data_IF_302522962633
#
_entry.id   IF_302522962633
#
_cell.length_a   1.000
_cell.length_b   1.000
_cell.length_c   1.000
_cell.angle_alpha   90.00
_cell.angle_beta   90.00
_cell.angle_gamma   90.00
#
_symmetry.space_group_name_H-M   'P 1'
#
loop_
_entity.id
_entity.type
_entity.pdbx_description
1 polymer ?
#
# COMPACT_ATOMS: atom_id res chain seq x y z
N UNK A 1 27.82 -17.35 1.63
CA UNK A 1 29.25 -16.81 1.19
C UNK A 1 30.33 -17.92 2.17
N UNK A 2 29.76 -17.76 3.36
CA UNK A 2 30.81 -18.38 4.75
C UNK A 2 30.35 -19.44 4.95
N UNK A 3 29.04 -20.32 4.29
CA UNK A 3 28.19 -21.13 4.91
C UNK A 3 28.93 -22.88 5.51
N UNK A 4 30.11 -22.59 5.02
CA UNK A 4 31.33 -23.96 5.25
C UNK A 4 32.49 -23.21 6.35
N UNK A 5 32.20 -22.41 6.64
CA UNK A 5 32.58 -21.71 7.67
C UNK A 5 32.26 -22.02 9.22
N UNK A 6 31.77 -23.29 9.25
CA UNK A 6 31.28 -23.53 10.79
C UNK A 6 32.60 -23.81 11.57
N UNK A 7 32.17 -24.19 12.85
CA UNK A 7 32.78 -24.93 13.97
C UNK A 7 33.85 -25.78 13.74
N UNK A 8 32.96 -27.06 13.38
CA UNK A 8 33.68 -28.43 13.21
C UNK A 8 34.54 -28.17 11.65
N UNK A 9 34.47 -27.65 10.80
CA UNK A 9 35.14 -27.31 9.42
C UNK A 9 36.42 -26.33 10.11
N UNK A 10 36.54 -25.45 10.90
CA UNK A 10 37.15 -24.53 11.08
C UNK A 10 38.03 -25.07 12.02
N UNK A 11 37.46 -26.05 12.91
CA UNK A 11 38.49 -26.59 14.10
C UNK A 11 39.41 -27.84 13.58
N UNK A 12 38.95 -28.76 12.25
CA UNK A 12 39.01 -29.78 11.70
C UNK A 12 40.76 -28.99 10.72
N UNK A 13 40.59 -27.97 9.75
CA UNK A 13 41.53 -27.29 9.19
C UNK A 13 42.40 -26.96 10.17
N UNK A 14 42.38 -26.23 11.99
CA UNK A 14 43.50 -26.15 12.44
C UNK A 14 44.30 -27.32 13.28
N UNK A 15 43.64 -28.43 13.28
CA UNK A 15 44.15 -29.43 13.50
C UNK A 15 45.07 -29.76 12.56
N UNK A 16 44.52 -30.14 11.39
CA UNK A 16 45.50 -30.49 10.08
C UNK A 16 46.30 -29.65 10.02
N UNK A 17 46.64 -28.59 10.21
CA UNK A 17 47.41 -27.77 10.12
C UNK A 17 48.92 -27.91 11.79
N UNK A 18 48.20 -28.78 12.32
CA UNK A 18 49.22 -29.03 13.19
C UNK A 18 50.17 -30.32 12.78
N UNK A 19 51.44 -30.19 12.15
CA UNK A 19 52.76 -30.60 11.72
C UNK A 19 53.32 -31.34 12.76
N UNK A 20 53.06 -31.49 13.92
CA UNK A 20 53.77 -32.57 15.20
C UNK A 20 52.64 -33.73 15.21
N UNK A 21 53.93 -34.73 15.71
CA UNK A 21 52.71 -36.08 15.62
C UNK A 21 52.23 -36.37 17.48
N UNK A 22 50.94 -35.56 17.46
CA UNK A 22 50.45 -35.06 18.84
C UNK A 22 48.64 -35.59 18.31
N UNK A 23 48.57 -35.99 19.86
CA UNK A 23 46.91 -36.25 19.88
C UNK A 23 45.64 -35.40 19.70
N UNK A 24 45.35 -35.50 18.83
CA UNK A 24 44.29 -34.24 18.23
C UNK A 24 43.17 -34.63 18.46
N UNK A 25 42.94 -35.54 19.07
CA UNK A 25 41.73 -36.58 19.41
C UNK A 25 40.73 -34.80 20.14
N UNK A 26 39.01 -35.19 20.46
CA UNK A 26 38.36 -34.49 21.30
C UNK A 26 39.07 -35.04 22.62
N UNK A 27 39.31 -34.08 23.94
CA UNK A 27 39.87 -33.95 25.32
C UNK A 27 41.68 -34.11 24.91
N UNK A 28 42.06 -34.14 24.09
CA UNK A 28 43.39 -33.48 24.19
C UNK A 28 43.84 -32.13 24.28
N UNK A 29 45.12 -31.71 24.67
CA UNK A 29 45.76 -29.96 25.49
C UNK A 29 45.43 -29.87 23.62
N UNK A 30 45.98 -30.28 22.53
CA UNK A 30 46.02 -29.53 20.88
C UNK A 30 44.26 -29.62 20.87
N UNK A 31 43.64 -30.09 21.17
CA UNK A 31 42.22 -29.78 20.65
C UNK A 31 41.46 -28.71 21.41
N UNK A 32 41.86 -29.01 22.94
CA UNK A 32 41.15 -28.03 23.82
C UNK A 32 41.51 -26.75 23.63
N UNK A 33 42.78 -26.83 23.19
CA UNK A 33 43.87 -25.40 22.66
C UNK A 33 43.28 -24.36 21.43
N UNK A 34 42.54 -25.15 20.58
CA UNK A 34 42.31 -25.04 19.41
C UNK A 34 41.00 -25.33 19.73
N UNK A 35 39.73 -25.08 19.96
CA UNK A 35 38.34 -25.63 20.13
C UNK A 35 38.01 -24.06 20.37
N UNK A 36 38.03 -23.36 21.23
CA UNK A 36 37.95 -22.04 21.33
C UNK A 36 38.28 -20.90 20.38
N UNK A 37 38.99 -20.99 20.36
CA UNK A 37 39.72 -20.65 18.73
C UNK A 37 38.79 -20.28 17.43
N UNK A 38 38.41 -22.13 17.47
CA UNK A 38 37.74 -22.24 16.06
C UNK A 38 36.02 -22.06 16.79
N UNK A 39 35.73 -22.13 17.62
CA UNK A 39 34.38 -21.24 17.97
C UNK A 39 34.14 -19.69 17.92
N UNK A 40 35.09 -19.26 17.74
CA UNK A 40 35.30 -17.24 18.00
C UNK A 40 35.27 -17.07 16.39
N UNK A 41 35.92 -18.00 15.64
CA UNK A 41 36.41 -17.85 14.40
C UNK A 41 35.27 -17.87 13.69
N UNK A 42 34.37 -19.47 13.97
CA UNK A 42 32.97 -19.61 13.35
C UNK A 42 31.80 -18.75 13.74
N UNK A 43 31.91 -17.66 14.84
CA UNK A 43 30.60 -16.74 15.22
C UNK A 43 31.22 -15.37 14.45
N UNK A 44 32.54 -14.96 14.01
CA UNK A 44 33.17 -13.98 13.34
C UNK A 44 32.22 -14.56 11.95
N UNK A 45 32.58 -15.74 11.28
CA UNK A 45 32.71 -15.42 9.81
C UNK A 45 30.64 -15.80 10.03
N UNK A 46 29.91 -16.05 10.92
CA UNK A 46 28.67 -16.18 10.92
C UNK A 46 27.81 -14.40 10.90
N UNK A 47 28.62 -13.43 11.79
CA UNK A 47 28.38 -12.43 11.65
C UNK A 47 28.70 -11.42 10.82
N UNK A 48 29.68 -11.88 9.67
CA UNK A 48 30.10 -11.19 8.80
C UNK A 48 29.13 -11.49 7.81
N UNK A 49 29.02 -12.97 7.41
CA UNK A 49 27.68 -13.63 6.64
C UNK A 49 26.23 -12.50 6.76
N UNK A 50 26.04 -12.20 7.81
CA UNK A 50 24.60 -11.67 8.51
C UNK A 50 25.16 -9.99 7.99
N UNK A 51 26.23 -9.50 8.39
CA UNK A 51 26.78 -8.37 8.03
C UNK A 51 26.33 -7.89 6.19
N UNK A 52 26.91 -8.43 5.41
CA UNK A 52 26.62 -8.65 3.93
C UNK A 52 25.13 -8.39 3.77
N UNK A 53 24.38 -8.99 4.20
CA UNK A 53 22.79 -9.07 3.78
C UNK A 53 21.77 -7.69 4.65
N UNK A 54 22.69 -7.22 5.85
CA UNK A 54 22.48 -6.16 6.15
C UNK A 54 22.71 -4.80 5.05
N UNK A 55 24.06 -4.74 4.35
CA UNK A 55 24.06 -3.73 3.71
C UNK A 55 23.25 -3.61 2.28
N UNK A 56 22.77 -4.77 1.74
CA UNK A 56 22.53 -4.72 0.42
C UNK A 56 21.03 -4.31 0.39
N UNK A 57 20.35 -3.34 -0.29
CA UNK A 57 18.61 -3.21 0.28
C UNK A 57 17.83 -3.76 -0.19
N UNK A 58 18.21 -5.31 -1.43
CA UNK A 58 17.60 -6.60 -1.10
C UNK A 58 17.00 -7.10 0.32
N UNK A 59 18.19 -7.60 0.98
CA UNK A 59 18.02 -8.19 2.26
C UNK A 59 18.31 -7.39 3.28
N UNK A 60 18.54 -6.16 3.33
CA UNK A 60 18.59 -5.32 4.80
C UNK A 60 17.53 -4.82 5.26
N UNK A 61 16.83 -4.75 6.55
CA UNK A 61 15.97 -4.50 7.33
C UNK A 61 16.36 -3.43 8.31
N UNK A 62 14.95 -2.75 8.75
CA UNK A 62 14.53 -1.61 9.43
C UNK A 62 16.22 -0.18 9.26
N UNK A 63 16.78 -0.01 10.20
CA UNK A 63 17.27 1.33 10.02
C UNK A 63 18.58 0.98 9.07
N UNK A 64 19.24 -0.04 9.09
CA UNK A 64 20.13 -0.73 7.85
C UNK A 64 19.47 -0.44 6.21
N UNK A 65 18.39 -0.77 6.26
CA UNK A 65 17.45 -0.85 4.61
C UNK A 65 17.54 1.26 4.67
N UNK A 66 17.05 1.73 5.71
CA UNK A 66 17.50 3.15 6.13
C UNK A 66 18.29 3.61 5.03
N UNK A 67 19.08 3.65 5.83
CA UNK A 67 21.02 3.89 5.41
C UNK A 67 21.51 3.30 4.23
N UNK A 68 20.99 2.22 3.61
CA UNK A 68 21.32 1.84 2.50
C UNK A 68 20.59 2.45 0.94
N UNK A 69 19.52 2.75 1.45
CA UNK A 69 18.76 3.85 0.73
C UNK A 69 18.48 5.41 0.42
N UNK A 70 19.36 5.68 1.06
CA UNK A 70 19.40 6.52 1.74
C UNK A 70 20.63 7.75 0.79
N UNK A 71 21.27 7.15 0.51
CA UNK A 71 22.38 7.54 -0.55
C UNK A 71 21.88 7.69 -2.19
N UNK A 72 20.66 7.55 -2.24
CA UNK A 72 19.93 7.52 -3.53
C UNK A 72 18.78 8.97 -3.05
N UNK A 73 18.80 9.00 -2.05
CA UNK A 73 17.48 10.18 -1.94
C UNK A 73 15.77 9.36 -1.94
N UNK A 74 16.10 8.81 -1.17
CA UNK A 74 14.99 7.84 -0.92
C UNK A 74 15.41 7.85 0.62
N UNK A 75 13.72 8.00 1.08
CA UNK A 75 13.37 7.96 3.31
C UNK A 75 12.28 7.45 3.39
N UNK A 76 12.54 6.39 4.04
CA UNK A 76 11.16 6.03 4.98
C UNK A 76 10.40 6.64 5.24
N UNK A 77 8.84 7.09 4.82
CA UNK A 77 7.78 7.36 5.34
C UNK A 77 7.00 7.29 6.74
N UNK A 78 7.76 8.77 7.28
CA UNK A 78 7.08 8.50 8.67
C UNK A 78 5.45 7.92 9.23
N UNK A 79 5.06 7.38 10.02
CA UNK A 79 4.04 7.06 10.61
C UNK A 79 3.39 8.47 10.66
N UNK A 80 1.99 8.85 10.49
CA UNK A 80 1.71 10.34 10.73
C UNK A 80 -0.28 9.97 11.23
N UNK A 81 -0.36 11.25 12.18
CA UNK A 81 -1.39 11.16 12.86
C UNK A 81 -2.75 11.23 11.93
N UNK A 82 -3.98 10.45 12.54
CA UNK A 82 -5.05 11.13 11.63
C UNK A 82 -5.64 12.12 12.01
N UNK A 83 -6.20 12.92 11.27
CA UNK A 83 -6.87 13.77 11.43
C UNK A 83 -8.79 13.60 11.39
N UNK A 84 -8.93 14.21 12.50
CA UNK A 84 -10.94 13.64 12.55
C UNK A 84 -11.77 14.97 12.50
N UNK A 85 -12.81 15.03 12.34
CA UNK A 85 -13.99 15.82 12.38
C UNK A 85 -14.67 15.33 13.61
N UNK A 86 -14.76 16.22 14.43
CA UNK A 86 -15.37 16.62 15.61
C UNK A 86 -16.42 17.37 15.94
N UNK A 87 -18.05 16.76 16.16
CA UNK A 87 -19.05 17.00 16.51
C UNK A 87 -19.70 17.43 17.79
N UNK A 88 -19.46 18.42 18.34
CA UNK A 88 -20.28 18.93 20.16
C UNK A 88 -21.78 19.64 19.76
N UNK A 89 -22.05 19.63 21.33
CA UNK A 89 -23.70 20.08 21.58
C UNK A 89 -22.82 21.34 21.88
N UNK A 90 -21.74 22.12 22.15
CA UNK A 90 -21.43 23.11 22.54
C UNK A 90 -20.36 23.49 22.18
N UNK A 91 -19.83 24.95 22.83
CA UNK A 91 -18.60 25.16 22.25
C UNK A 91 -17.27 24.84 23.26
N UNK A 92 -16.27 23.88 22.45
CA UNK A 92 -15.54 23.03 23.47
C UNK A 92 -14.19 24.50 23.29
N UNK A 93 -13.10 24.89 24.15
CA UNK A 93 -11.76 25.17 23.63
C UNK A 93 -10.71 24.56 22.99
N UNK A 94 -9.39 24.41 22.21
CA UNK A 94 -8.57 24.39 21.55
C UNK A 94 -7.94 23.52 22.20
N UNK A 95 -7.11 22.42 22.26
CA UNK A 95 -6.59 21.83 22.85
C UNK A 95 -6.83 20.53 23.80
N UNK A 96 -8.38 20.47 24.11
CA UNK A 96 -9.29 20.24 24.45
C UNK A 96 -8.85 18.20 23.93
N UNK A 97 -9.15 17.34 24.93
CA UNK A 97 -8.75 16.19 24.84
C UNK A 97 -9.97 15.03 24.86
N UNK A 98 -10.33 14.41 24.14
CA UNK A 98 -11.70 13.37 24.18
C UNK A 98 -11.11 11.74 23.30
N UNK A 99 -11.51 11.09 24.05
CA UNK A 99 -11.31 9.84 24.22
C UNK A 99 -12.70 8.78 23.30
N UNK A 100 -11.71 7.38 22.01
CA UNK A 100 -13.08 6.47 21.98
C UNK A 100 -12.31 5.55 22.22
N UNK A 101 -13.01 4.31 23.07
CA UNK A 101 -12.34 3.50 23.32
C UNK A 101 -10.72 3.65 24.40
N UNK A 102 -9.47 3.43 23.32
CA UNK A 102 -8.34 3.46 23.90
C UNK A 102 -7.72 4.47 22.99
N UNK A 103 -8.13 4.98 22.08
CA UNK A 103 -7.91 6.05 20.78
C UNK A 103 -8.01 7.45 21.63
N UNK A 104 -7.08 8.43 22.06
CA UNK A 104 -7.70 9.50 21.86
C UNK A 104 -7.17 10.82 21.38
N UNK A 105 -7.83 12.20 21.16
CA UNK A 105 -7.59 12.89 19.82
C UNK A 105 -7.70 14.37 20.86
N UNK A 106 -6.63 15.42 20.34
CA UNK A 106 -6.87 16.19 21.16
C UNK A 106 -7.69 17.68 19.56
N UNK A 107 -8.38 18.76 19.87
CA UNK A 107 -8.56 19.63 19.45
C UNK A 107 -7.85 20.80 18.81
N UNK A 108 -7.68 20.46 17.65
CA UNK A 108 -6.28 21.24 17.22
C UNK A 108 -7.03 22.82 16.57
N UNK A 109 -8.05 22.97 15.85
CA UNK A 109 -9.00 23.88 15.32
C UNK A 109 -10.36 23.56 15.37
N UNK A 110 -11.07 25.29 15.04
CA UNK A 110 -12.52 25.17 14.45
C UNK A 110 -12.75 25.11 13.39
N UNK A 111 -13.67 24.35 12.71
CA UNK A 111 -14.11 24.30 11.02
C UNK A 111 -15.27 25.48 10.98
N UNK A 112 -16.22 25.01 12.25
CA UNK A 112 -17.70 25.59 11.67
C UNK A 112 -17.71 25.49 13.32
N UNK A 113 -19.10 26.46 13.88
CA UNK A 113 -19.97 26.30 14.48
C UNK A 113 -20.17 24.94 15.72
N UNK A 114 -19.40 25.07 17.11
CA UNK A 114 -19.81 23.63 17.15
C UNK A 114 -19.29 22.20 16.70
N UNK A 115 -17.92 22.78 15.32
CA UNK A 115 -16.92 21.90 14.41
C UNK A 115 -16.02 21.75 14.54
N UNK A 116 -15.26 20.99 15.21
CA UNK A 116 -13.42 21.07 15.05
C UNK A 116 -12.92 20.05 14.44
N UNK A 117 -11.32 20.57 14.14
CA UNK A 117 -10.62 19.55 13.50
C UNK A 117 -10.11 18.52 14.84
N UNK A 118 -9.60 17.90 14.88
CA UNK A 118 -8.81 17.16 16.33
C UNK A 118 -8.07 16.08 15.37
N UNK A 119 -7.06 15.90 15.86
CA UNK A 119 -5.30 15.06 15.96
C UNK A 119 -6.06 13.57 16.66
N UNK A 120 -5.34 12.53 16.06
CA UNK A 120 -5.14 11.37 17.18
C UNK A 120 -4.02 11.45 17.75
N UNK A 121 -3.90 11.31 18.67
CA UNK A 121 -2.41 11.31 19.70
C UNK A 121 -1.46 10.31 19.14
N UNK A 122 -2.48 9.26 19.23
CA UNK A 122 -1.55 8.01 18.36
C UNK A 122 -0.96 8.45 17.08
N UNK A 123 0.27 7.98 15.96
CA UNK A 123 0.35 8.32 14.52
C UNK A 123 -0.31 6.99 14.10
N UNK A 124 -0.28 6.51 12.80
CA UNK A 124 -0.70 5.17 12.32
C UNK A 124 -2.56 5.23 12.29
N UNK A 125 -2.72 4.13 11.26
CA UNK A 125 -4.01 3.84 10.99
C UNK A 125 -5.15 3.93 12.46
N UNK A 126 -4.58 3.78 13.43
CA UNK A 126 -5.30 3.49 14.52
C UNK A 126 -6.66 4.74 14.76
N UNK A 127 -6.08 5.80 14.85
CA UNK A 127 -7.41 6.87 13.84
C UNK A 127 -8.28 6.88 12.92
N UNK A 128 -8.30 5.94 12.48
CA UNK A 128 -9.19 5.97 11.55
C UNK A 128 -10.59 5.13 11.96
N UNK A 129 -9.99 4.25 12.54
CA UNK A 129 -10.74 2.82 13.12
C UNK A 129 -12.11 3.33 13.75
N UNK A 130 -12.22 3.90 14.80
CA UNK A 130 -12.97 4.60 15.14
C UNK A 130 -14.19 5.96 14.67
N UNK A 131 -15.79 5.46 15.07
CA UNK A 131 -16.68 6.53 15.10
C UNK A 131 -17.24 6.65 16.25
N UNK A 132 -18.22 7.91 16.42
CA UNK A 132 -19.15 7.94 17.00
C UNK A 132 -19.24 8.49 18.51
N UNK A 133 -19.84 8.32 19.44
CA UNK A 133 -19.93 9.23 20.74
C UNK A 133 -18.20 9.13 21.81
N UNK A 134 -17.96 10.28 21.93
CA UNK A 134 -16.21 10.47 22.31
C UNK A 134 -16.77 10.87 23.78
N UNK A 135 -16.09 10.05 25.37
CA UNK A 135 -16.21 10.54 26.14
C UNK A 135 -14.32 12.17 26.50
N UNK A 136 -15.29 12.76 27.18
CA UNK A 136 -14.06 14.02 27.52
C UNK A 136 -13.04 13.79 28.69
N UNK A 137 -11.66 13.92 28.17
CA UNK A 137 -10.37 13.70 29.26
C UNK A 137 -10.51 14.97 29.53
N UNK A 138 -10.90 15.91 29.21
CA UNK A 138 -11.14 16.96 29.87
C UNK A 138 -12.21 17.54 31.00
N UNK A 139 -11.67 18.61 31.75
CA UNK A 139 -13.01 18.76 32.80
C UNK A 139 -13.96 19.83 32.06
N UNK A 140 -14.50 19.07 31.18
CA UNK A 140 -15.99 19.84 30.45
C UNK A 140 -16.87 18.87 30.71
N UNK A 141 -18.18 19.65 31.48
CA UNK A 141 -18.98 19.11 31.97
C UNK A 141 -20.82 19.70 30.86
N UNK A 142 -21.25 18.86 30.58
CA UNK A 142 -22.64 19.22 30.02
C UNK A 142 -22.47 19.09 28.37
N UNK A 143 -21.34 18.85 27.69
CA UNK A 143 -21.51 18.75 26.57
C UNK A 143 -20.42 17.38 25.98
N UNK A 144 -21.67 16.81 24.98
CA UNK A 144 -21.28 15.87 24.52
C UNK A 144 -20.66 15.73 23.03
N UNK A 145 -19.63 15.15 22.76
CA UNK A 145 -19.02 15.32 21.56
C UNK A 145 -18.99 13.96 20.37
N UNK A 146 -18.71 13.54 18.80
CA UNK A 146 -18.62 12.75 18.63
C UNK A 146 -17.76 13.11 17.27
N UNK A 147 -17.42 12.09 17.25
CA UNK A 147 -16.09 11.19 16.11
C UNK A 147 -16.68 10.74 14.79
N UNK A 148 -16.32 12.00 13.71
CA UNK A 148 -17.19 11.93 12.36
C UNK A 148 -16.52 11.37 11.45
N UNK A 149 -16.01 12.64 10.59
CA UNK A 149 -15.55 12.32 9.31
C UNK A 149 -14.10 11.99 9.38
N UNK A 150 -13.30 11.60 8.33
CA UNK A 150 -11.92 11.91 8.58
C UNK A 150 -11.60 12.83 7.82
N UNK A 151 -10.79 14.00 7.90
CA UNK A 151 -10.25 14.95 7.06
C UNK A 151 -8.64 14.53 6.81
N UNK A 152 -7.96 13.95 7.28
CA UNK A 152 -6.48 13.06 6.65
C UNK A 152 -6.87 11.91 7.54
N UNK A 153 -6.34 11.01 6.40
CA UNK A 153 -6.36 9.77 7.09
C UNK A 153 -4.76 9.69 7.76
N UNK A 154 -4.83 9.07 9.06
CA UNK A 154 -3.64 7.82 10.05
C UNK A 154 -3.28 7.32 8.92
N UNK A 155 -1.88 7.06 8.92
CA UNK A 155 -1.05 6.02 7.90
C UNK A 155 0.03 5.75 9.00
N UNK A 156 0.25 4.45 8.86
CA UNK A 156 1.85 3.65 9.69
C UNK A 156 2.57 4.01 9.18
N UNK A 157 3.71 3.66 9.69
CA UNK A 157 5.34 3.91 9.35
C UNK A 157 5.37 2.81 7.92
N UNK A 158 6.29 3.36 6.86
CA UNK A 158 5.92 2.39 5.34
C UNK A 158 7.00 1.37 6.10
N UNK A 159 6.58 0.24 5.62
CA UNK A 159 6.89 -0.71 5.59
C UNK A 159 8.24 -1.33 5.03
N UNK A 160 9.37 -2.04 5.15
CA UNK A 160 10.55 -2.64 4.70
C UNK A 160 10.53 -2.87 3.52
N UNK A 161 8.98 -3.94 2.79
CA UNK A 161 9.18 -3.84 1.70
C UNK A 161 8.67 -3.33 0.62
N UNK A 162 7.77 -1.97 1.07
CA UNK A 162 7.06 -0.41 0.38
C UNK A 162 8.22 0.37 0.34
N UNK A 163 9.36 0.47 0.73
CA UNK A 163 10.45 0.83 0.89
C UNK A 163 11.18 0.85 -0.03
N UNK A 164 11.29 -0.88 0.01
CA UNK A 164 12.37 -1.45 -0.94
C UNK A 164 11.70 -0.86 -2.10
N UNK A 165 10.13 -1.45 -2.70
CA UNK A 165 9.79 -1.13 -3.64
C UNK A 165 10.15 0.06 -3.91
N UNK A 166 9.77 0.73 -3.65
CA UNK A 166 9.41 2.11 -4.31
C UNK A 166 11.21 2.97 -4.39
N UNK A 167 12.27 2.36 -3.91
CA UNK A 167 13.48 2.92 -3.58
C UNK A 167 14.32 1.70 -5.26
N UNK A 168 13.61 0.45 -5.24
CA UNK A 168 13.89 -0.04 -7.06
C UNK A 168 13.58 0.53 -7.76
N UNK A 169 11.77 0.65 -8.03
CA UNK A 169 10.90 1.86 -8.76
C UNK A 169 12.12 3.19 -9.28
N UNK A 170 12.55 3.71 -8.24
CA UNK A 170 13.32 4.95 -8.13
C UNK A 170 14.74 4.83 -9.19
N UNK A 171 15.28 3.37 -8.74
CA UNK A 171 16.48 3.03 -9.45
C UNK A 171 16.38 2.27 -10.39
N UNK A 172 15.55 1.99 -10.59
CA UNK A 172 14.99 0.57 -12.11
C UNK A 172 14.66 1.97 -13.27
N UNK A 173 13.75 2.96 -12.77
CA UNK A 173 13.20 3.83 -13.79
C UNK A 173 13.76 5.56 -13.61
N UNK A 174 14.72 5.82 -13.56
CA UNK A 174 14.91 7.08 -13.48
C UNK A 174 14.34 7.90 -14.11
N UNK A 175 13.64 8.92 -13.69
CA UNK A 175 13.06 10.29 -13.85
C UNK A 175 14.09 11.24 -14.44
N UNK A 176 14.07 11.21 -15.44
CA UNK A 176 15.37 11.94 -16.57
C UNK A 176 15.08 12.46 -17.59
N UNK A 177 15.60 13.98 -17.86
CA UNK A 177 15.62 14.18 -19.18
C UNK A 177 14.10 15.09 -19.90
N UNK A 178 13.14 14.37 -18.86
CA UNK A 178 11.60 14.62 -19.67
C UNK A 178 11.21 13.36 -20.31
N UNK A 179 11.79 12.05 -20.06
CA UNK A 179 11.23 10.72 -20.20
C UNK A 179 9.65 10.37 -19.63
N UNK A 180 9.04 9.47 -19.71
CA UNK A 180 7.67 9.34 -19.17
C UNK A 180 7.85 9.38 -17.90
N UNK A 181 8.57 8.81 -17.09
CA UNK A 181 8.89 8.45 -15.55
C UNK A 181 8.91 9.92 -15.26
N UNK A 182 9.51 11.12 -15.84
CA UNK A 182 9.70 12.33 -15.19
C UNK A 182 8.25 12.86 -15.31
N UNK A 183 7.45 12.96 -16.69
CA UNK A 183 6.30 13.29 -16.62
C UNK A 183 5.29 12.75 -15.19
N UNK A 184 5.51 11.14 -15.21
CA UNK A 184 4.29 10.45 -14.33
C UNK A 184 4.92 11.13 -12.81
N UNK A 185 6.37 11.28 -12.70
CA UNK A 185 6.19 11.54 -11.55
C UNK A 185 6.24 13.61 -11.03
N UNK A 186 6.07 14.24 -11.85
CA UNK A 186 5.51 15.28 -11.53
C UNK A 186 4.13 15.64 -11.39
N UNK A 187 3.23 14.63 -12.15
CA UNK A 187 2.08 15.10 -12.00
C UNK A 187 1.40 14.24 -10.73
N UNK A 188 2.47 13.53 -10.26
CA UNK A 188 2.34 12.44 -8.62
C UNK A 188 2.99 13.70 -7.37
N UNK A 189 3.20 14.46 -7.87
CA UNK A 189 3.95 15.54 -7.08
C UNK A 189 2.68 16.73 -6.57
N UNK A 190 1.81 16.42 -7.28
CA UNK A 190 0.61 17.43 -7.38
C UNK A 190 -0.12 16.93 -6.23
N UNK A 191 -0.45 17.81 -5.29
CA UNK A 191 -2.13 16.99 -4.26
C UNK A 191 -2.97 16.70 -4.98
N UNK A 192 -3.48 15.28 -4.41
CA UNK A 192 -4.88 15.17 -4.98
C UNK A 192 -4.56 13.85 -5.86
N UNK A 193 -3.64 13.97 -6.52
CA UNK A 193 -3.52 13.03 -7.56
C UNK A 193 -2.64 11.67 -6.92
N UNK A 194 -3.46 10.52 -7.53
CA UNK A 194 -2.95 8.96 -7.03
C UNK A 194 -2.11 8.17 -7.95
N UNK A 195 -2.37 8.74 -9.41
CA UNK A 195 -1.77 7.96 -10.45
C UNK A 195 -1.48 8.27 -11.63
N UNK A 196 -0.56 8.20 -12.34
CA UNK A 196 -1.02 9.02 -13.69
C UNK A 196 0.17 8.04 -14.81
N UNK A 197 -0.55 7.95 -16.05
CA UNK A 197 -0.21 7.59 -16.85
C UNK A 197 0.32 8.24 -18.43
N UNK A 198 1.77 7.85 -18.73
CA UNK A 198 2.19 9.15 -19.74
C UNK A 198 1.96 8.22 -21.05
N UNK A 199 1.83 9.22 -22.11
CA UNK A 199 1.34 8.65 -23.56
C UNK A 199 2.49 9.10 -24.66
N UNK A 200 3.72 9.09 -24.69
CA UNK A 200 4.45 9.25 -25.33
C UNK A 200 4.00 9.78 -26.88
N UNK A 201 4.21 10.87 -27.85
CA UNK A 201 4.02 11.02 -28.70
C UNK A 201 2.43 11.30 -29.28
N UNK A 202 1.68 11.28 -28.51
CA UNK A 202 0.09 10.90 -28.76
C UNK A 202 -0.22 11.70 -29.77
N UNK A 203 0.21 13.12 -30.13
CA UNK A 203 -0.29 13.79 -30.98
C UNK A 203 0.43 13.91 -32.25
N UNK A 204 1.45 13.32 -32.23
CA UNK A 204 2.73 13.62 -33.06
C UNK A 204 3.95 14.03 -32.45
N UNK A 205 5.26 14.04 -32.83
CA UNK A 205 6.46 14.75 -32.24
C UNK A 205 6.25 15.85 -30.96
N UNK A 206 6.99 16.14 -30.73
CA UNK A 206 6.74 16.42 -29.22
C UNK A 206 6.20 17.21 -28.48
N UNK A 207 5.08 15.37 -28.32
CA UNK A 207 3.48 16.20 -27.78
C UNK A 207 3.77 14.92 -26.51
N UNK A 208 3.29 14.91 -25.87
CA UNK A 208 2.77 13.90 -24.37
C UNK A 208 1.64 14.12 -23.61
N UNK A 209 0.81 12.89 -24.03
CA UNK A 209 -0.20 13.25 -23.07
C UNK A 209 0.01 12.45 -21.70
N UNK A 210 -0.60 12.83 -20.63
CA UNK A 210 -0.70 12.56 -19.36
C UNK A 210 -2.00 12.40 -18.73
N UNK A 211 -2.31 10.92 -18.53
CA UNK A 211 -3.88 10.46 -17.92
C UNK A 211 -3.52 10.76 -16.21
N UNK A 212 -4.45 11.26 -15.38
CA UNK A 212 -4.62 11.20 -14.15
C UNK A 212 -5.60 10.61 -13.40
N UNK A 213 -5.50 10.17 -12.34
CA UNK A 213 -6.55 9.81 -11.36
C UNK A 213 -6.32 10.60 -10.19
N UNK A 214 -7.43 10.48 -9.29
CA UNK A 214 -6.98 11.05 -7.49
C UNK A 214 -6.85 9.82 -7.02
N UNK A 215 -6.39 10.38 -5.64
CA UNK A 215 -5.81 9.05 -4.66
C UNK A 215 -6.37 8.13 -4.27
N UNK A 216 -7.72 8.20 -4.64
CA UNK A 216 -8.74 6.82 -4.78
C UNK A 216 -8.71 5.89 -5.69
N UNK A 217 -7.73 6.17 -6.74
CA UNK A 217 -7.67 5.90 -8.15
C UNK A 217 -9.05 5.95 -8.92
N UNK A 218 -9.82 7.21 -8.60
CA UNK A 218 -11.06 7.63 -9.34
C UNK A 218 -10.61 8.72 -10.62
N UNK A 219 -11.77 8.49 -11.46
CA UNK A 219 -11.86 9.76 -12.45
C UNK A 219 -12.04 11.14 -11.86
N UNK A 220 -11.15 12.07 -11.82
CA UNK A 220 -11.23 13.27 -11.16
C UNK A 220 -10.75 14.88 -12.21
N UNK A 221 -11.76 15.63 -13.33
CA UNK A 221 -11.50 16.19 -14.07
C UNK A 221 -10.95 17.55 -13.68
N UNK A 222 -11.20 17.71 -12.47
CA UNK A 222 -10.83 18.99 -11.73
C UNK A 222 -9.36 19.17 -11.19
N UNK A 223 -8.32 18.41 -11.40
CA UNK A 223 -7.29 17.52 -11.01
C UNK A 223 -6.55 18.39 -12.44
N UNK A 224 -7.18 18.27 -13.60
CA UNK A 224 -7.04 18.51 -14.58
C UNK A 224 -5.91 19.91 -15.05
N UNK A 225 -6.41 21.04 -14.25
CA UNK A 225 -6.04 22.46 -14.14
C UNK A 225 -5.13 22.33 -13.61
N UNK A 226 -4.80 21.96 -12.39
CA UNK A 226 -3.70 21.82 -11.14
C UNK A 226 -2.31 21.23 -11.81
N UNK A 227 -2.89 19.97 -12.06
CA UNK A 227 -1.34 19.34 -13.06
C UNK A 227 -0.97 20.13 -13.98
N UNK A 228 -1.45 20.51 -15.09
CA UNK A 228 -1.22 21.06 -16.23
C UNK A 228 -0.47 22.27 -16.06
N UNK A 229 -1.26 23.51 -14.99
CA UNK A 229 -0.11 24.61 -14.31
C UNK A 229 0.98 24.16 -13.82
N UNK A 230 1.10 22.97 -12.74
CA UNK A 230 2.80 22.82 -12.48
C UNK A 230 3.19 22.13 -13.58
N UNK A 231 2.89 21.62 -14.33
CA UNK A 231 3.47 20.58 -15.77
C UNK A 231 4.28 21.64 -16.57
N UNK A 232 3.05 23.22 -16.54
CA UNK A 232 4.02 24.10 -17.66
C UNK A 232 5.11 24.66 -16.93
N UNK A 233 5.45 24.12 -15.80
CA UNK A 233 6.68 25.20 -14.71
C UNK A 233 7.83 24.11 -15.02
N UNK A 234 7.66 22.94 -15.22
CA UNK A 234 8.79 21.98 -15.35
C UNK A 234 8.64 20.90 -16.32
N UNK A 235 8.18 20.91 -17.52
CA UNK A 235 8.29 20.31 -18.36
C UNK A 235 9.68 21.19 -19.42
N UNK A 236 10.36 20.45 -20.60
CA UNK A 236 11.11 20.30 -21.26
C UNK A 236 10.71 21.39 -21.57
N UNK A 237 11.64 22.63 -22.62
CA UNK A 237 11.42 23.55 -23.52
C UNK A 237 11.35 22.89 -24.78
N UNK A 238 10.26 23.31 -25.29
CA UNK A 238 9.73 22.51 -26.89
C UNK A 238 8.81 21.10 -26.76
N UNK A 239 8.53 20.82 -25.35
CA UNK A 239 6.97 19.66 -25.34
C UNK A 239 6.33 20.65 -25.19
N UNK A 240 4.96 19.78 -25.69
CA UNK A 240 3.12 20.21 -26.10
C UNK A 240 2.97 18.95 -24.54
N UNK A 241 1.87 19.22 -23.64
CA UNK A 241 1.89 18.30 -22.67
C UNK A 241 0.42 18.56 -22.50
N UNK A 242 -0.46 17.37 -22.91
CA UNK A 242 -1.73 17.95 -22.38
C UNK A 242 -2.03 16.90 -21.18
N UNK A 243 -2.95 17.18 -20.06
CA UNK A 243 -3.53 16.36 -19.14
C UNK A 243 -5.06 16.17 -19.07
N UNK A 244 -4.92 15.40 -19.19
CA UNK A 244 -6.39 14.28 -19.42
C UNK A 244 -6.78 14.01 -17.91
N UNK A 245 -8.10 13.28 -18.13
CA UNK A 245 -8.83 12.47 -17.28
C UNK A 245 -8.69 11.00 -18.10
N UNK A 246 -8.60 9.84 -17.44
CA UNK A 246 -9.07 8.72 -18.81
C UNK A 246 -10.98 8.57 -18.63
N UNK A 247 -10.83 7.93 -19.70
CA UNK A 247 -12.73 7.69 -19.92
C UNK A 247 -12.88 6.47 -19.09
N UNK A 248 -14.05 6.52 -18.75
CA UNK A 248 -14.74 5.22 -17.60
C UNK A 248 -15.18 4.38 -18.58
N UNK A 249 -14.69 3.13 -18.70
CA UNK A 249 -15.23 1.62 -18.74
C UNK A 249 -16.37 0.64 -17.92
N UNK A 250 -17.56 1.36 -18.20
CA UNK A 250 -18.32 0.79 -17.21
C UNK A 250 -18.23 -1.07 -17.01
N UNK A 251 -17.89 -1.71 -15.83
CA UNK A 251 -18.14 -3.48 -15.53
C UNK A 251 -19.49 -3.57 -14.81
N UNK A 252 -20.40 -4.18 -15.86
CA UNK A 252 -21.32 -4.43 -14.58
C UNK A 252 -21.40 -5.75 -14.78
N UNK A 253 -21.58 -6.61 -13.53
CA UNK A 253 -21.83 -7.73 -12.64
C UNK A 253 -23.28 -8.85 -12.91
N UNK A 254 -23.50 -9.40 -13.52
CA UNK A 254 -24.82 -10.13 -13.22
C UNK A 254 -24.65 -11.34 -12.80
N UNK A 255 -25.14 -12.12 -11.46
CA UNK A 255 -25.04 -14.03 -11.41
C UNK A 255 -26.01 -14.61 -10.72
N UNK A 256 -26.89 -15.65 -10.88
CA UNK A 256 -27.36 -15.77 -9.89
C UNK A 256 -26.61 -16.53 -8.41
N UNK A 257 -26.58 -16.65 -7.27
CA UNK A 257 -26.12 -17.06 -6.22
C UNK A 257 -26.63 -17.73 -5.23
N UNK A 258 -26.12 -18.89 -5.31
CA UNK A 258 -26.71 -19.83 -3.67
C UNK A 258 -25.84 -19.58 -2.20
N UNK A 259 -26.99 -19.10 -1.28
CA UNK A 259 -26.13 -18.89 -0.17
C UNK A 259 -26.34 -20.17 0.91
N UNK A 260 -24.92 -19.50 1.86
CA UNK A 260 -24.76 -20.47 2.71
C UNK A 260 -25.49 -20.53 4.01
N UNK A 261 -26.22 -19.13 4.48
CA UNK A 261 -26.79 -19.26 5.43
C UNK A 261 -26.38 -18.46 6.48
N UNK A 262 -25.42 -18.09 6.16
CA UNK A 262 -24.35 -17.07 7.34
C UNK A 262 -24.75 -15.79 7.15
N UNK A 263 -25.70 -15.04 6.11
CA UNK A 263 -25.39 -13.72 5.57
C UNK A 263 -26.66 -13.62 4.74
N UNK A 264 -27.33 -12.48 4.93
CA UNK A 264 -28.69 -12.02 3.70
C UNK A 264 -27.69 -11.62 2.06
N UNK A 265 -28.85 -12.18 1.27
CA UNK A 265 -28.20 -11.48 0.40
C UNK A 265 -28.05 -9.71 -0.39
N UNK A 266 -28.56 -9.13 0.44
CA UNK A 266 -27.90 -7.64 1.23
C UNK A 266 -26.95 -7.37 1.43
N UNK A 267 -26.27 -8.20 2.46
CA UNK A 267 -25.20 -7.93 3.22
C UNK A 267 -24.37 -8.09 2.17
N UNK A 268 -24.16 -9.79 1.49
CA UNK A 268 -23.82 -10.71 0.10
C UNK A 268 -23.09 -9.59 -1.04
N UNK A 269 -24.03 -8.82 -1.07
CA UNK A 269 -24.42 -7.50 -2.47
C UNK A 269 -23.40 -6.31 -1.95
N UNK A 270 -23.45 -6.15 -1.07
CA UNK A 270 -22.65 -4.66 -0.46
C UNK A 270 -20.88 -5.61 -0.41
N UNK A 271 -20.75 -5.97 0.55
CA UNK A 271 -19.77 -7.30 0.77
C UNK A 271 -18.96 -7.28 -0.75
N UNK A 272 -19.74 -7.76 -1.69
CA UNK A 272 -18.98 -8.35 -2.99
C UNK A 272 -18.75 -6.39 -4.14
N UNK A 273 -19.80 -5.68 -3.55
CA UNK A 273 -19.41 -4.80 -4.04
C UNK A 273 -18.05 -3.60 -4.08
N UNK A 274 -17.91 -3.80 -2.29
CA UNK A 274 -17.02 -3.54 -1.81
C UNK A 274 -15.54 -4.07 -2.38
N UNK A 275 -15.18 -5.28 -2.45
CA UNK A 275 -14.19 -5.77 -3.12
C UNK A 275 -13.87 -5.99 -4.33
N UNK A 276 -15.04 -5.47 -5.28
CA UNK A 276 -15.20 -5.81 -6.90
C UNK A 276 -14.60 -4.28 -7.12
N UNK A 277 -15.02 -3.15 -6.43
CA UNK A 277 -14.78 -1.81 -6.62
C UNK A 277 -13.62 -1.41 -6.09
N UNK A 278 -12.54 -2.05 -4.78
CA UNK A 278 -11.25 -2.24 -4.64
C UNK A 278 -10.42 -2.83 -6.21
N UNK A 279 -10.63 -4.20 -6.48
CA UNK A 279 -10.21 -4.85 -7.57
C UNK A 279 -10.50 -4.26 -8.63
N UNK A 280 -11.69 -2.99 -9.26
CA UNK A 280 -11.58 -2.74 -10.29
C UNK A 280 -9.97 -1.38 -10.01
N UNK A 281 -10.33 -0.92 -8.76
CA UNK A 281 -9.38 0.05 -8.62
C UNK A 281 -7.75 0.25 -8.62
N UNK A 282 -7.33 -1.65 -8.18
CA UNK A 282 -6.58 -2.00 -8.17
C UNK A 282 -5.68 -2.13 -9.85
N UNK A 283 -6.54 -1.75 -10.29
CA UNK A 283 -6.26 -2.48 -12.17
C UNK A 283 -6.30 -1.62 -13.08
N UNK A 284 -6.39 -0.09 -12.38
CA UNK A 284 -6.18 1.21 -12.91
C UNK A 284 -4.69 2.00 -13.74
N UNK A 285 -4.49 1.69 -14.71
CA UNK A 285 -3.03 2.04 -15.76
C UNK A 285 -2.08 0.83 -15.50
N UNK A 286 -2.63 -0.12 -14.91
CA UNK A 286 -1.87 -1.24 -14.62
C UNK A 286 -2.57 -3.07 -15.26
N UNK A 287 -3.59 -2.95 -14.95
CA UNK A 287 -4.54 -4.04 -16.31
C UNK A 287 -5.58 -3.54 -17.27
N UNK A 288 -5.46 -4.18 -17.88
CA UNK A 288 -6.32 -3.75 -19.63
C UNK A 288 -6.93 -4.71 -19.65
N UNK A 289 -7.47 -5.68 -18.73
CA UNK A 289 -8.80 -6.90 -18.69
C UNK A 289 -8.93 -7.49 -17.49
N UNK A 290 -10.54 -7.08 -17.24
CA UNK A 290 -11.25 -7.54 -16.47
C UNK A 290 -11.33 -9.20 -16.87
N UNK A 291 -10.58 -9.79 -15.98
CA UNK A 291 -10.98 -11.66 -16.14
C UNK A 291 -12.29 -12.02 -15.21
N UNK A 292 -12.96 -12.57 -16.50
CA UNK A 292 -14.67 -13.78 -15.75
C UNK A 292 -13.66 -14.26 -14.72
N UNK A 293 -12.87 -15.03 -15.01
CA UNK A 293 -12.23 -15.92 -13.85
C UNK A 293 -12.04 -15.59 -12.35
N UNK A 294 -11.55 -14.14 -12.29
CA UNK A 294 -10.80 -13.51 -10.95
C UNK A 294 -12.10 -12.83 -10.49
N UNK A 295 -13.52 -12.24 -11.33
CA UNK A 295 -14.46 -11.68 -10.63
C UNK A 295 -15.43 -12.96 -10.24
N UNK A 296 -15.55 -14.14 -10.77
CA UNK A 296 -15.96 -15.32 -10.42
C UNK A 296 -15.55 -15.46 -9.11
N UNK A 297 -14.17 -15.64 -8.83
CA UNK A 297 -13.35 -16.26 -7.52
C UNK A 297 -13.63 -15.31 -6.72
N UNK A 298 -14.01 -14.02 -6.80
CA UNK A 298 -13.85 -12.71 -6.26
C UNK A 298 -15.37 -12.96 -5.76
N UNK A 299 -16.36 -13.45 -5.91
CA UNK A 299 -17.59 -13.76 -5.46
C UNK A 299 -18.29 -15.07 -5.08
N UNK A 300 -17.37 -16.11 -5.11
CA UNK A 300 -17.28 -17.21 -4.59
C UNK A 300 -16.46 -17.10 -3.42
N UNK A 301 -15.81 -16.31 -3.06
CA UNK A 301 -15.26 -15.98 -1.99
C UNK A 301 -15.44 -14.60 -1.13
N UNK A 302 -16.81 -14.24 -1.50
CA UNK A 302 -17.13 -13.43 -0.64
C UNK A 302 -18.30 -14.12 0.26
N UNK A 303 -18.14 -13.75 1.85
CA UNK A 303 -18.74 -13.96 2.64
C UNK A 303 -20.32 -14.45 2.92
N UNK A 304 -20.44 -15.96 2.96
CA UNK A 304 -22.38 -15.97 3.26
C UNK A 304 -22.45 -16.59 1.31
N UNK A 305 -21.76 -16.42 0.74
CA UNK A 305 -21.76 -17.25 -1.08
C UNK A 305 -21.21 -18.55 -0.77
N UNK A 306 -22.09 -19.54 -0.90
CA UNK A 306 -21.80 -20.96 -1.07
C UNK A 306 -21.25 -20.80 -2.77
N UNK A 307 -22.05 -20.68 -3.73
CA UNK A 307 -22.04 -21.25 -5.15
C UNK A 307 -22.69 -20.02 -5.91
N UNK A 308 -22.64 -19.96 -7.18
CA UNK A 308 -23.02 -19.04 -8.44
C UNK A 308 -22.95 -20.18 -9.18
N UNK A 309 -23.94 -19.59 -10.35
CA UNK A 309 -24.21 -19.78 -11.70
C UNK A 309 -24.08 -18.57 -12.34
N UNK A 310 -24.56 -18.77 -13.79
CA UNK A 310 -24.87 -17.53 -15.07
C UNK A 310 -24.15 -16.50 -14.84
N UNK A 311 -22.81 -16.54 -14.00
CA UNK A 311 -22.58 -15.09 -14.16
C UNK A 311 -21.84 -14.56 -15.59
N UNK A 312 -21.93 -13.51 -15.51
CA UNK A 312 -22.02 -12.47 -16.70
C UNK A 312 -21.24 -11.08 -16.62
N UNK A 313 -20.18 -10.41 -17.52
CA UNK A 313 -19.92 -9.50 -17.21
C UNK A 313 -20.59 -8.27 -18.71
N UNK A 314 -20.90 -7.48 -18.23
CA UNK A 314 -21.58 -6.41 -19.29
C UNK A 314 -22.63 -7.71 -20.49
N UNK A 315 -23.04 -8.60 -19.27
CA UNK A 315 -24.55 -9.26 -20.42
C UNK A 315 -23.43 -10.75 -21.12
N UNK A 316 -22.19 -11.00 -21.07
CA UNK A 316 -21.34 -12.04 -21.42
C UNK A 316 -20.67 -12.56 -20.55
N UNK A 317 -20.59 -14.18 -20.64
CA UNK A 317 -19.93 -15.02 -19.57
C UNK A 317 -18.13 -14.98 -20.58
N UNK A 318 -17.54 -13.91 -20.56
CA UNK A 318 -16.14 -13.59 -20.75
C UNK A 318 -15.62 -12.25 -20.34
N UNK A 319 -14.25 -12.30 -20.65
CA UNK A 319 -13.08 -11.09 -20.29
C UNK A 319 -13.67 -9.84 -20.85
N UNK A 320 -13.88 -9.01 -20.26
CA UNK A 320 -13.76 -8.06 -20.81
C UNK A 320 -12.16 -6.94 -21.02
N UNK A 321 -12.40 -6.20 -22.08
CA UNK A 321 -11.03 -5.57 -22.53
C UNK A 321 -11.30 -4.25 -21.97
N UNK A 322 -10.34 -3.65 -21.74
CA UNK A 322 -10.33 -2.05 -21.12
C UNK A 322 -9.25 -1.81 -22.42
N UNK A 323 -9.37 -0.28 -22.85
CA UNK A 323 -8.97 0.86 -23.47
C UNK A 323 -7.70 1.24 -23.40
N UNK A 324 -6.68 1.49 -23.59
CA UNK A 324 -5.17 1.72 -22.88
C UNK A 324 -5.38 3.37 -22.14
N UNK A 325 -6.34 4.11 -22.45
CA UNK A 325 -6.81 5.23 -21.71
C UNK A 325 -8.29 5.55 -21.45
N UNK A 326 -8.61 4.08 -21.04
CA UNK A 326 -10.05 3.91 -20.26
C UNK A 326 -9.22 3.19 -19.08
N UNK A 327 -10.34 3.26 -17.85
CA UNK A 327 -10.45 2.86 -16.30
C UNK A 327 -11.62 2.10 -16.14
N UNK A 328 -11.49 1.08 -15.44
CA UNK A 328 -12.77 0.18 -14.91
C UNK A 328 -13.58 1.17 -13.94
N UNK A 329 -14.89 0.87 -14.02
CA UNK A 329 -15.52 1.67 -12.78
C UNK A 329 -16.63 0.77 -12.93
N UNK A 330 -17.21 0.13 -11.83
CA UNK A 330 -17.95 -0.24 -11.39
C UNK A 330 -19.37 0.21 -11.76
N UNK A 331 -20.02 -0.84 -12.73
CA UNK A 331 -21.58 -0.34 -13.02
C UNK A 331 -22.35 -1.10 -11.95
N UNK A 332 -23.39 -1.68 -12.62
CA UNK A 332 -24.88 -2.15 -12.23
C UNK A 332 -24.03 -3.70 -11.69
N UNK A 333 -24.63 -3.72 -10.21
CA UNK A 333 -23.99 -5.78 -9.80
C UNK A 333 -25.43 -5.79 -9.60
N UNK A 334 -25.76 -6.77 -10.05
CA UNK A 334 -27.24 -7.90 -10.01
C UNK A 334 -27.34 -9.10 -9.83
N UNK A 335 -27.29 -9.53 -8.57
CA UNK A 335 -27.12 -10.43 -7.58
C UNK A 335 -28.30 -11.44 -7.40
N UNK A 336 -29.05 -12.40 -8.07
CA UNK A 336 -30.45 -12.99 -7.89
C UNK A 336 -29.83 -14.28 -6.98
N UNK A 337 -30.69 -14.23 -5.52
CA UNK A 337 -30.49 -15.37 -4.49
C UNK A 337 -31.18 -16.69 -5.13
N UNK A 338 -30.81 -18.16 -5.16
CA UNK A 338 -31.14 -19.11 -5.67
C UNK A 338 -30.84 -20.33 -4.64
N UNK A 339 -32.21 -21.08 -4.41
CA UNK A 339 -32.21 -22.02 -3.53
C UNK A 339 -31.51 -23.15 -4.11
N UNK A 340 -31.46 -23.92 -5.07
CA UNK A 340 -31.04 -25.27 -5.95
C UNK A 340 -29.94 -24.02 -6.84
N UNK A 341 -29.04 -24.84 -7.26
CA UNK A 341 -28.40 -24.57 -8.41
C UNK A 341 -28.90 -25.85 -9.47
N UNK A 342 -29.15 -25.12 -11.21
CA UNK A 342 -29.26 -26.21 -11.86
C UNK A 342 -28.45 -26.93 -12.14
N UNK A 343 -28.71 -28.17 -12.19
CA UNK A 343 -27.35 -29.32 -12.89
C UNK A 343 -27.79 -29.25 -13.96
N UNK A 344 -26.56 -28.65 -15.04
CA UNK A 344 -26.93 -28.88 -16.59
C UNK A 344 -26.03 -30.03 -16.82
#
# INVERSE_FOLDING_TARGET
MYEEMTYENILQQMLDRVTSDVDKREGSVIFDALAPAAYFLADQFFQLGNFIDLVLPDTAVGEYLDRAVSGYGVSRKPANAAVRKIETTAAIAIGTRWAIRDVVFFVTGQIAENVYEAECETHGKIGNTYFGALESLSLISGVTAELTDIITDGADEETDDALRARFYEKVRRPATSGNAYHYRQWALEVPGVGDAKVFPLDAGPGTVAVLIVDSDRKINASLESNVSEYMETVRPIGASVTILSPSAHTVSVSAKVLLDGTKTMDEVLVSFKTNLAARLNEMVFTEYRVSYAKVGSLLLNTEGVQDYESLKLNGTAGNIVIGVKEVPVMGTVNLEEVHTLELE
#
